data_IF_905972374379
#
_entry.id   IF_905972374379
#
_cell.length_a   1.000
_cell.length_b   1.000
_cell.length_c   1.000
_cell.angle_alpha   90.00
_cell.angle_beta   90.00
_cell.angle_gamma   90.00
#
_symmetry.space_group_name_H-M   'P 1'
#
loop_
_entity.id
_entity.type
_entity.pdbx_description
1 polymer ?
#
# COMPACT_ATOMS: atom_id res chain seq x y z
N UNK A 1 -18.27 -8.40 11.72
CA UNK A 1 -17.48 -8.57 10.51
C UNK A 1 -17.34 -9.77 9.95
N UNK A 2 -18.08 -10.13 9.05
CA UNK A 2 -18.08 -11.82 8.00
C UNK A 2 -17.04 -12.02 8.24
N UNK A 3 -16.44 -12.97 9.06
CA UNK A 3 -15.13 -13.66 9.16
C UNK A 3 -14.34 -14.15 7.69
N UNK A 4 -15.31 -14.60 6.75
CA UNK A 4 -14.63 -15.54 5.53
C UNK A 4 -14.88 -14.14 4.66
N UNK A 5 -14.73 -13.13 4.73
CA UNK A 5 -14.39 -11.88 4.09
C UNK A 5 -13.42 -11.01 4.45
N UNK A 6 -13.18 -10.73 5.52
CA UNK A 6 -11.50 -10.32 6.23
C UNK A 6 -10.68 -11.79 5.93
N UNK A 7 -11.06 -13.13 5.94
CA UNK A 7 -10.17 -14.42 6.10
C UNK A 7 -9.80 -13.85 3.89
N UNK A 8 -10.48 -13.54 3.50
CA UNK A 8 -10.71 -13.30 1.84
C UNK A 8 -9.75 -11.95 1.58
N UNK A 9 -9.56 -11.24 2.05
CA UNK A 9 -9.01 -10.00 2.41
C UNK A 9 -7.04 -10.16 2.46
N UNK A 10 -7.24 -11.43 3.81
CA UNK A 10 -6.47 -11.58 3.95
C UNK A 10 -5.13 -11.93 3.07
N UNK A 11 -5.68 -13.18 2.66
CA UNK A 11 -5.17 -14.31 1.11
C UNK A 11 -5.11 -12.98 0.13
N UNK A 12 -5.87 -12.72 -0.44
CA UNK A 12 -5.41 -11.69 -1.40
C UNK A 12 -4.33 -10.62 -1.26
N UNK A 13 -4.12 -10.41 0.02
CA UNK A 13 -3.13 -9.25 0.24
C UNK A 13 -1.86 -10.28 0.27
N UNK A 14 -1.76 -11.46 0.65
CA UNK A 14 -0.21 -11.59 0.75
C UNK A 14 -0.01 -12.25 -0.83
N UNK A 15 -1.40 -12.61 -1.20
CA UNK A 15 -0.81 -12.92 -3.10
C UNK A 15 -0.22 -11.77 -3.74
N UNK A 16 -1.13 -10.82 -3.69
CA UNK A 16 -0.34 -9.23 -4.31
C UNK A 16 1.09 -9.44 -3.65
N UNK A 17 1.15 -9.44 -2.66
CA UNK A 17 2.52 -9.06 -1.98
C UNK A 17 3.37 -10.12 -2.22
N UNK A 18 3.27 -11.22 -2.39
CA UNK A 18 4.24 -12.62 -3.74
C UNK A 18 4.49 -11.95 -4.31
N UNK A 19 3.39 -12.01 -5.60
CA UNK A 19 3.85 -11.70 -6.62
C UNK A 19 4.89 -10.11 -6.95
N UNK A 20 4.41 -9.24 -6.37
CA UNK A 20 4.94 -7.98 -6.34
C UNK A 20 6.69 -8.27 -5.93
N UNK A 21 6.60 -9.34 -4.92
CA UNK A 21 8.06 -9.50 -4.15
C UNK A 21 8.66 -10.33 -5.22
N UNK A 22 8.53 -11.08 -5.79
CA UNK A 22 8.65 -11.61 -7.62
C UNK A 22 9.04 -10.70 -8.94
N UNK A 23 8.30 -10.06 -8.74
CA UNK A 23 8.22 -9.03 -9.57
C UNK A 23 9.55 -7.43 -9.56
N UNK A 24 10.12 -7.44 -8.11
CA UNK A 24 11.48 -6.84 -7.72
C UNK A 24 12.92 -7.25 -8.33
N UNK A 25 13.13 -7.27 -9.71
CA UNK A 25 14.20 -7.74 -10.09
C UNK A 25 15.34 -6.73 -9.00
N UNK A 26 16.32 -7.90 -8.68
CA UNK A 26 17.66 -6.78 -8.31
C UNK A 26 17.90 -7.53 -6.77
N UNK A 27 19.61 -7.49 -6.87
CA UNK A 27 20.24 -7.60 -5.78
C UNK A 27 19.82 -7.20 -4.60
N UNK A 28 19.75 -7.03 -3.39
CA UNK A 28 19.85 -5.98 -2.11
C UNK A 28 20.81 -5.22 -1.83
N UNK A 29 21.72 -5.50 -2.73
CA UNK A 29 22.72 -4.04 -2.71
C UNK A 29 22.34 -2.96 -2.52
N UNK A 30 22.89 -1.68 -1.59
CA UNK A 30 22.32 -0.59 -1.68
C UNK A 30 22.86 0.04 -2.50
N UNK A 31 22.04 0.03 -4.65
CA UNK A 31 23.07 1.30 -4.95
C UNK A 31 23.06 3.29 -3.98
N UNK A 32 23.52 3.91 -4.89
CA UNK A 32 22.93 5.11 -4.74
C UNK A 32 21.44 5.44 -4.77
N UNK A 33 20.55 5.81 -3.89
CA UNK A 33 19.53 6.11 -4.62
C UNK A 33 19.34 7.60 -4.60
N UNK A 34 18.99 7.97 -5.95
CA UNK A 34 18.40 9.35 -6.31
C UNK A 34 17.11 10.40 -5.49
N UNK A 35 17.10 10.48 -4.41
CA UNK A 35 16.37 10.90 -3.88
C UNK A 35 15.55 12.18 -4.70
N UNK A 36 16.44 12.89 -5.06
CA UNK A 36 15.98 13.96 -5.90
C UNK A 36 14.99 13.99 -7.07
N UNK A 37 15.31 12.94 -7.77
CA UNK A 37 14.99 12.14 -8.54
C UNK A 37 13.45 11.43 -8.79
N UNK A 38 13.23 11.00 -7.10
CA UNK A 38 12.27 9.95 -6.71
C UNK A 38 11.83 11.67 -6.58
N UNK A 39 12.23 12.45 -5.44
CA UNK A 39 11.49 13.33 -5.61
C UNK A 39 10.28 13.99 -6.70
N UNK A 40 11.14 14.53 -7.49
CA UNK A 40 10.79 15.02 -9.10
C UNK A 40 9.68 14.25 -9.51
N UNK A 41 9.64 12.75 -9.12
CA UNK A 41 8.41 12.01 -9.94
C UNK A 41 7.72 11.82 -9.42
N UNK A 42 7.91 11.67 -8.10
CA UNK A 42 6.29 11.90 -7.13
C UNK A 42 5.65 13.11 -7.80
N UNK A 43 6.53 14.55 -7.19
CA UNK A 43 5.94 15.82 -7.73
C UNK A 43 4.82 15.76 -9.44
N UNK A 44 5.40 15.22 -10.11
CA UNK A 44 5.72 15.34 -11.44
C UNK A 44 4.67 14.58 -11.98
N UNK A 45 5.50 13.97 -13.27
CA UNK A 45 4.43 12.68 -13.73
C UNK A 45 3.35 11.52 -12.33
N UNK A 46 4.00 11.39 -11.30
CA UNK A 46 3.11 10.76 -10.73
C UNK A 46 2.11 11.37 -9.72
N UNK A 47 1.89 12.40 -9.47
CA UNK A 47 1.16 13.52 -8.52
C UNK A 47 -0.40 13.17 -8.71
N UNK A 48 -1.16 12.25 -9.61
CA UNK A 48 -1.98 11.85 -9.43
C UNK A 48 -2.40 11.03 -8.42
N UNK A 49 -1.50 9.48 -9.26
CA UNK A 49 -1.53 8.35 -8.11
C UNK A 49 -0.87 8.31 -6.32
N UNK A 50 0.26 9.52 -6.59
CA UNK A 50 0.66 9.62 -5.14
C UNK A 50 -0.47 10.84 -4.08
N UNK A 51 -1.41 11.10 -4.58
CA UNK A 51 -2.54 11.57 -4.05
C UNK A 51 -3.63 10.66 -3.87
N UNK A 52 -4.03 9.86 -4.53
CA UNK A 52 -4.96 8.93 -4.61
C UNK A 52 -4.55 7.87 -3.20
N UNK A 53 -3.53 7.58 -3.34
CA UNK A 53 -2.48 6.78 -1.90
C UNK A 53 -2.98 7.69 -0.76
N UNK A 54 -2.94 9.15 -0.69
CA UNK A 54 -3.39 9.59 0.79
C UNK A 54 -4.64 9.77 1.10
N UNK A 55 -5.56 9.10 0.04
CA UNK A 55 -7.38 9.06 0.48
C UNK A 55 -7.49 7.49 0.34
N UNK A 56 -6.50 6.45 -0.10
CA UNK A 56 -6.96 5.15 0.23
C UNK A 56 -6.40 4.99 1.77
N UNK A 57 -5.30 5.74 2.16
CA UNK A 57 -4.83 5.81 3.75
C UNK A 57 -6.22 6.27 4.39
N UNK A 58 -6.67 7.44 4.24
CA UNK A 58 -7.45 8.21 5.08
C UNK A 58 -8.82 7.12 5.56
N UNK A 59 -9.34 6.35 3.90
CA UNK A 59 -10.26 5.51 3.78
C UNK A 59 -10.04 4.32 4.71
N UNK A 60 -8.73 3.82 4.94
CA UNK A 60 -8.47 2.35 5.55
C UNK A 60 -8.41 2.68 7.03
N UNK A 61 -7.99 4.13 7.41
CA UNK A 61 -7.66 4.29 8.97
C UNK A 61 -9.24 4.51 9.12
N UNK A 62 -10.21 5.39 8.49
CA UNK A 62 -11.79 5.12 8.94
C UNK A 62 -12.63 3.98 8.88
N UNK A 63 -11.44 2.84 7.77
CA UNK A 63 -12.66 1.92 8.09
C UNK A 63 -12.44 0.89 9.44
N UNK A 64 -10.47 0.98 9.40
CA UNK A 64 -9.72 0.12 10.83
C UNK A 64 -11.00 0.74 11.98
N UNK A 65 -10.70 2.28 12.51
CA UNK A 65 -11.42 2.89 13.68
C UNK A 65 -12.94 1.98 13.61
N UNK A 66 -13.50 2.36 12.37
CA UNK A 66 -15.03 1.66 12.17
C UNK A 66 -14.98 0.46 12.79
N UNK A 67 -14.29 -0.20 12.20
CA UNK A 67 -14.10 -1.92 13.26
C UNK A 67 -13.90 -2.37 14.04
N UNK A 68 -12.66 -1.33 14.89
CA UNK A 68 -12.06 -1.78 16.05
C UNK A 68 -13.27 -1.12 17.17
N UNK A 69 -14.05 0.08 17.05
CA UNK A 69 -14.89 0.80 17.31
C UNK A 69 -16.61 -0.13 17.91
N UNK A 70 -16.43 -1.21 17.15
CA UNK A 70 -17.46 -1.81 17.28
C UNK A 70 -17.56 -2.94 18.30
N UNK A 71 -16.78 -2.80 19.60
CA UNK A 71 -16.38 -4.06 20.15
C UNK A 71 -17.04 -2.97 21.86
N UNK A 72 -17.53 -2.09 21.81
CA UNK A 72 -17.99 -1.77 23.01
C UNK A 72 -19.57 -1.50 22.25
#
# INVERSE_FOLDING_TARGET
MNKNLSRLAVIFFFLVFFFAMIQIPGNFVPTSQDIAGIGRSLFGPYVIAFELLSVILVGAIIGMFYIAGRDE
#
